data_IF_997129636914
#
_entry.id   IF_997129636914
#
_cell.length_a   1.000
_cell.length_b   1.000
_cell.length_c   1.000
_cell.angle_alpha   90.00
_cell.angle_beta   90.00
_cell.angle_gamma   90.00
#
_symmetry.space_group_name_H-M   'P 1'
#
loop_
_entity.id
_entity.type
_entity.pdbx_description
1 polymer ?
#
# COMPACT_ATOMS: atom_id res chain seq x y z
N UNK A 1 -50.10 73.20 -14.39
CA UNK A 1 -50.23 73.83 -16.00
C UNK A 1 -48.43 72.71 -16.31
N UNK A 2 -48.40 72.48 -17.56
CA UNK A 2 -48.23 72.91 -18.78
C UNK A 2 -46.41 72.16 -18.16
N UNK A 3 -46.53 71.15 -20.04
CA UNK A 3 -46.18 70.53 -20.70
C UNK A 3 -45.58 69.60 -21.74
N UNK A 4 -46.16 69.34 -22.57
CA UNK A 4 -45.32 67.95 -23.11
C UNK A 4 -43.94 68.54 -23.94
N UNK A 5 -43.25 67.49 -24.24
CA UNK A 5 -42.71 67.53 -25.74
C UNK A 5 -41.89 66.45 -25.58
N UNK A 6 -42.24 65.95 -27.14
CA UNK A 6 -41.77 64.75 -27.30
C UNK A 6 -40.02 65.00 -27.71
N UNK A 7 -39.34 63.84 -27.67
CA UNK A 7 -38.37 63.92 -28.95
C UNK A 7 -38.00 61.88 -29.07
N UNK A 8 -38.25 61.79 -30.26
CA UNK A 8 -38.16 60.90 -30.79
C UNK A 8 -36.68 60.42 -31.04
N UNK A 9 -35.98 59.80 -30.87
CA UNK A 9 -34.72 59.46 -31.82
C UNK A 9 -33.90 57.47 -31.45
N UNK A 10 -34.44 57.12 -32.60
CA UNK A 10 -33.98 55.30 -33.33
C UNK A 10 -32.49 55.01 -32.49
N UNK A 11 -32.48 54.30 -31.39
CA UNK A 11 -31.15 53.71 -31.34
C UNK A 11 -31.19 52.59 -31.89
N UNK A 12 -30.01 52.08 -32.57
CA UNK A 12 -29.75 50.46 -33.45
C UNK A 12 -29.17 50.23 -32.57
N UNK A 13 -29.98 48.17 -32.70
CA UNK A 13 -29.25 47.56 -31.89
C UNK A 13 -27.86 47.40 -32.76
N UNK A 14 -26.85 47.64 -32.22
CA UNK A 14 -25.71 46.57 -32.28
C UNK A 14 -25.49 45.47 -31.40
N UNK A 15 -26.03 44.22 -31.79
CA UNK A 15 -25.83 42.96 -31.05
C UNK A 15 -24.17 42.94 -30.63
N UNK A 16 -23.76 43.25 -29.04
CA UNK A 16 -22.61 42.40 -28.53
C UNK A 16 -22.39 41.29 -28.52
N UNK A 17 -21.46 40.57 -29.42
CA UNK A 17 -20.96 39.16 -28.91
C UNK A 17 -21.14 39.06 -27.46
N UNK A 18 -22.08 38.82 -26.78
CA UNK A 18 -21.21 37.95 -24.90
C UNK A 18 -20.56 37.20 -25.52
N UNK A 19 -19.29 37.53 -25.36
CA UNK A 19 -17.86 36.65 -25.11
C UNK A 19 -18.37 35.60 -24.02
N UNK A 20 -19.13 34.70 -23.94
CA UNK A 20 -18.65 33.47 -22.58
C UNK A 20 -18.11 33.36 -22.07
N UNK A 21 -17.18 34.38 -21.75
CA UNK A 21 -16.29 34.04 -20.19
C UNK A 21 -17.34 34.07 -19.48
N UNK A 22 -17.51 32.85 -18.78
CA UNK A 22 -18.25 32.42 -17.78
C UNK A 22 -17.20 33.26 -16.65
N UNK A 23 -17.74 33.75 -15.65
CA UNK A 23 -16.39 34.12 -14.75
C UNK A 23 -16.48 33.15 -13.88
N UNK A 24 -15.85 32.21 -13.94
CA UNK A 24 -15.20 31.09 -13.08
C UNK A 24 -14.31 31.52 -11.92
N UNK A 25 -15.05 32.17 -10.78
CA UNK A 25 -14.24 32.69 -9.43
C UNK A 25 -14.68 31.64 -8.68
N UNK A 26 -13.84 30.37 -9.41
CA UNK A 26 -13.57 29.32 -8.72
C UNK A 26 -12.87 29.29 -7.47
N UNK A 27 -13.17 28.55 -6.83
CA UNK A 27 -12.97 28.19 -4.89
C UNK A 27 -11.56 27.38 -5.47
N UNK A 28 -10.15 27.94 -5.68
CA UNK A 28 -9.18 28.05 -5.68
C UNK A 28 -8.71 27.04 -4.59
N UNK A 29 -8.28 25.92 -4.72
CA UNK A 29 -7.73 24.89 -2.90
C UNK A 29 -5.90 25.67 -2.87
N UNK A 30 -5.45 25.51 -2.03
CA UNK A 30 -3.91 25.47 -2.41
C UNK A 30 -3.43 24.32 -2.74
N UNK A 31 -4.32 23.10 -1.96
CA UNK A 31 -3.84 21.73 -2.29
C UNK A 31 -4.73 21.00 -2.97
N UNK A 32 -5.10 20.00 -3.48
CA UNK A 32 -5.33 18.70 -4.04
C UNK A 32 -4.77 17.41 -3.74
N UNK A 33 -5.71 16.61 -2.61
CA UNK A 33 -4.72 15.41 -2.23
C UNK A 33 -5.72 14.11 -3.14
N UNK A 34 -4.96 13.47 -3.93
CA UNK A 34 -6.18 12.43 -4.79
C UNK A 34 -5.28 11.05 -4.13
N UNK A 35 -6.37 10.65 -4.08
CA UNK A 35 -6.40 9.10 -3.36
C UNK A 35 -6.40 9.31 -1.12
N UNK A 36 -7.30 8.95 -0.50
CA UNK A 36 -7.71 8.92 0.82
C UNK A 36 -7.35 7.70 1.36
N UNK A 37 -6.02 7.34 1.13
CA UNK A 37 -5.29 5.99 1.83
C UNK A 37 -4.68 6.60 2.80
N UNK A 38 -3.48 6.01 3.77
CA UNK A 38 -2.87 6.47 4.56
C UNK A 38 -2.01 7.58 5.08
N UNK A 39 -1.10 7.40 2.97
CA UNK A 39 -0.61 8.75 3.08
C UNK A 39 -1.50 9.97 2.84
N UNK A 40 -2.83 9.68 2.66
CA UNK A 40 -3.24 10.44 1.84
C UNK A 40 -4.21 11.54 2.71
N UNK A 41 -4.77 11.19 3.33
CA UNK A 41 -5.68 11.32 5.21
C UNK A 41 -4.55 11.74 6.13
N UNK A 42 -3.41 11.50 6.19
CA UNK A 42 -2.54 12.26 6.86
C UNK A 42 -1.95 13.42 6.11
N UNK A 43 -1.36 13.09 5.02
CA UNK A 43 -1.08 14.63 4.36
C UNK A 43 -2.11 15.97 4.26
N UNK A 44 -3.40 15.55 3.96
CA UNK A 44 -4.57 16.34 4.33
C UNK A 44 -4.86 17.03 5.84
N UNK A 45 -4.31 15.82 6.74
CA UNK A 45 -4.53 16.62 8.09
C UNK A 45 -3.47 17.52 8.39
N UNK A 46 -2.07 17.27 8.10
CA UNK A 46 -0.89 17.99 8.10
C UNK A 46 -1.38 19.74 7.63
N UNK A 47 -1.37 19.08 6.17
CA UNK A 47 -1.43 20.47 5.51
C UNK A 47 -2.78 21.33 5.77
N UNK A 48 -4.15 20.81 6.27
CA UNK A 48 -4.95 21.88 6.54
C UNK A 48 -5.08 22.54 8.14
N UNK A 49 -4.19 21.65 8.75
CA UNK A 49 -3.49 21.96 9.97
C UNK A 49 -2.58 22.93 10.09
N UNK A 50 -1.77 23.42 8.91
CA UNK A 50 -1.39 24.36 8.54
C UNK A 50 -1.47 25.66 7.95
N UNK A 51 -2.59 25.46 8.28
CA UNK A 51 -3.82 26.67 7.59
C UNK A 51 -3.81 27.02 5.97
N UNK A 52 -3.46 25.88 5.01
CA UNK A 52 -4.01 25.48 3.33
C UNK A 52 -5.71 25.08 3.38
N UNK A 53 -5.66 25.66 2.33
CA UNK A 53 -7.06 25.13 2.12
C UNK A 53 -6.98 23.50 1.08
N UNK A 54 -7.69 22.78 1.45
CA UNK A 54 -7.36 21.27 1.22
C UNK A 54 -8.88 20.95 0.74
N UNK A 55 -8.11 19.97 -0.39
CA UNK A 55 -9.68 18.81 -0.68
C UNK A 55 -8.59 17.84 -1.29
N UNK A 56 -9.50 16.65 -0.79
CA UNK A 56 -8.82 15.30 -0.81
C UNK A 56 -10.24 14.33 -1.48
N UNK A 57 -9.79 13.76 -2.42
CA UNK A 57 -10.72 13.31 -3.65
C UNK A 57 -9.96 11.67 -3.30
N UNK A 58 -11.49 10.96 -3.19
CA UNK A 58 -11.32 9.03 -2.81
C UNK A 58 -12.30 8.78 -4.13
N UNK A 59 -11.53 7.87 -4.81
CA UNK A 59 -12.43 7.16 -6.18
C UNK A 59 -13.15 6.32 -5.16
N UNK A 60 -13.27 5.73 -4.18
CA UNK A 60 -14.27 4.41 -3.19
C UNK A 60 -15.21 5.69 -2.85
N UNK A 61 -16.06 4.89 -2.17
CA UNK A 61 -17.18 5.29 -0.77
C UNK A 61 -16.81 5.08 0.06
N UNK A 62 -15.51 4.56 0.68
CA UNK A 62 -14.53 4.78 1.37
C UNK A 62 -13.19 5.43 1.84
N UNK A 63 -12.88 5.74 3.01
CA UNK A 63 -11.21 6.54 2.91
C UNK A 63 -10.16 4.75 3.58
N UNK A 64 -9.18 4.95 3.15
CA UNK A 64 -7.96 3.96 4.05
C UNK A 64 -7.25 3.24 2.92
N UNK A 65 -7.84 2.90 1.56
CA UNK A 65 -7.11 2.64 0.29
C UNK A 65 -7.15 1.52 0.53
N UNK A 66 -5.72 0.42 0.97
CA UNK A 66 -5.67 -0.83 0.88
C UNK A 66 -5.33 -1.29 2.17
N UNK A 67 -5.81 -0.34 3.33
CA UNK A 67 -6.52 -0.95 4.69
C UNK A 67 -7.63 -0.81 4.72
N UNK A 68 -8.65 -1.79 5.08
CA UNK A 68 -10.08 -2.27 4.87
C UNK A 68 -10.09 -3.45 6.20
N UNK A 69 -11.02 -2.63 7.10
CA UNK A 69 -11.06 -3.22 8.59
C UNK A 69 -12.99 -4.01 7.92
N UNK A 70 -13.32 -5.13 7.49
CA UNK A 70 -14.83 -5.37 7.28
C UNK A 70 -14.98 -6.37 7.93
N UNK A 71 -15.92 -7.42 7.80
CA UNK A 71 -16.75 -8.77 8.31
C UNK A 71 -16.11 -9.86 8.08
N UNK A 72 -15.86 -10.90 8.41
CA UNK A 72 -16.61 -12.36 8.14
C UNK A 72 -16.87 -12.94 9.69
N UNK A 73 -17.52 -13.44 9.10
CA UNK A 73 -18.23 -14.81 10.10
C UNK A 73 -18.65 -14.32 11.31
N UNK A 74 -19.18 -12.75 11.32
CA UNK A 74 -19.98 -12.33 12.94
C UNK A 74 -18.70 -11.36 13.18
N UNK A 75 -17.75 -11.41 12.72
CA UNK A 75 -16.19 -10.93 13.50
C UNK A 75 -15.69 -9.71 12.48
N UNK A 76 -15.07 -8.81 13.23
CA UNK A 76 -14.27 -7.84 12.58
C UNK A 76 -12.99 -8.54 12.17
N UNK A 77 -12.61 -8.59 10.82
CA UNK A 77 -11.29 -9.19 10.16
C UNK A 77 -11.00 -8.06 9.43
N UNK A 78 -9.19 -7.87 9.02
CA UNK A 78 -8.80 -6.90 7.93
C UNK A 78 -8.43 -7.82 6.63
N UNK A 79 -9.24 -7.16 5.39
CA UNK A 79 -8.76 -7.27 4.33
C UNK A 79 -7.36 -7.06 3.65
N UNK A 80 -6.23 -5.77 3.83
CA UNK A 80 -5.86 -5.45 3.66
C UNK A 80 -4.61 -5.23 4.76
N UNK A 81 -3.95 -4.89 4.82
CA UNK A 81 -2.81 -4.25 5.75
C UNK A 81 -3.71 -4.55 7.06
N UNK A 82 -2.60 -4.91 8.25
CA UNK A 82 -3.21 -4.86 9.82
C UNK A 82 -2.32 -4.84 10.96
N UNK A 83 -1.15 -4.65 10.61
CA UNK A 83 0.05 -4.78 11.41
C UNK A 83 0.81 -3.41 11.78
N UNK A 84 1.37 -3.47 12.93
CA UNK A 84 1.80 -1.76 13.23
C UNK A 84 2.78 -2.63 14.47
N UNK A 85 3.67 -1.73 14.51
CA UNK A 85 4.52 -1.99 15.82
C UNK A 85 4.97 -0.66 16.19
N UNK A 86 5.76 -0.44 17.84
CA UNK A 86 6.20 0.67 18.44
C UNK A 86 7.60 1.51 18.34
N UNK A 87 7.94 0.24 17.00
CA UNK A 87 9.47 0.65 16.34
C UNK A 87 8.92 1.11 15.35
N UNK A 88 8.19 1.51 14.97
CA UNK A 88 7.60 1.80 13.37
C UNK A 88 7.13 3.94 14.07
N UNK A 89 8.35 4.51 13.72
CA UNK A 89 7.86 5.86 14.59
C UNK A 89 6.66 6.95 14.16
N UNK A 90 6.36 6.81 12.72
CA UNK A 90 5.35 7.35 12.05
C UNK A 90 4.36 6.97 12.34
N UNK A 91 3.74 5.38 12.43
CA UNK A 91 2.45 5.25 12.84
C UNK A 91 2.37 5.26 14.57
N UNK A 92 3.45 5.01 14.73
CA UNK A 92 3.16 4.87 16.42
C UNK A 92 2.94 5.71 16.84
N UNK A 93 3.42 7.36 16.52
CA UNK A 93 2.82 8.32 17.41
C UNK A 93 1.33 8.89 16.74
N UNK A 94 1.09 8.29 15.64
CA UNK A 94 -0.35 8.61 14.87
C UNK A 94 -1.30 7.52 16.13
N UNK A 95 -0.55 6.18 16.73
CA UNK A 95 -1.62 5.39 17.30
C UNK A 95 -1.77 5.87 18.71
N UNK A 96 -0.72 6.41 19.45
CA UNK A 96 -0.46 7.23 20.62
C UNK A 96 -1.43 8.44 20.41
N UNK A 97 -1.35 9.67 19.42
CA UNK A 97 -1.90 10.30 19.01
C UNK A 97 -3.30 10.25 19.10
N UNK A 98 -4.30 9.32 18.89
CA UNK A 98 -5.73 8.75 19.27
C UNK A 98 -5.61 7.96 19.90
N UNK A 99 -5.07 7.03 20.81
CA UNK A 99 -5.08 6.24 22.27
C UNK A 99 -5.70 4.99 21.86
N UNK A 100 -5.08 4.73 20.04
CA UNK A 100 -5.40 3.42 19.64
C UNK A 100 -4.04 2.33 20.46
N UNK A 101 -4.50 1.18 20.79
CA UNK A 101 -3.65 0.02 20.96
C UNK A 101 -2.78 -0.84 20.21
N UNK A 102 -2.45 -1.93 20.48
CA UNK A 102 -2.17 -3.29 19.78
C UNK A 102 -2.55 -4.34 20.33
N UNK A 103 -3.36 -5.58 19.51
CA UNK A 103 -3.62 -6.42 20.30
C UNK A 103 -2.44 -7.56 20.04
N UNK A 104 -2.31 -8.00 21.10
CA UNK A 104 -1.08 -9.33 21.34
C UNK A 104 -1.24 -9.89 20.17
N UNK A 105 0.17 -10.76 19.17
CA UNK A 105 -0.14 -11.63 18.23
C UNK A 105 -0.94 -12.97 18.82
N UNK A 106 -1.41 -14.21 18.21
CA UNK A 106 -2.20 -14.84 18.52
C UNK A 106 -0.70 -15.86 18.55
N UNK A 107 -0.92 -16.69 19.67
CA UNK A 107 0.22 -17.70 20.23
C UNK A 107 -0.10 -18.93 19.33
N UNK A 108 1.03 -18.98 18.63
CA UNK A 108 1.27 -20.68 17.90
C UNK A 108 2.68 -21.26 18.47
N UNK A 109 2.46 -22.44 18.79
CA UNK A 109 3.54 -23.73 18.83
C UNK A 109 3.69 -24.40 18.08
N UNK A 110 2.69 -24.40 17.73
CA UNK A 110 3.01 -26.10 16.60
C UNK A 110 2.91 -24.83 15.11
N UNK A 111 3.78 -25.62 14.36
CA UNK A 111 4.67 -25.69 12.89
C UNK A 111 4.24 -26.20 12.09
N UNK A 112 3.55 -26.46 10.91
CA UNK A 112 3.89 -27.13 9.47
C UNK A 112 4.21 -26.50 8.20
N UNK A 113 4.70 -27.27 7.83
CA UNK A 113 5.56 -26.80 6.69
C UNK A 113 5.34 -28.15 5.44
N UNK A 114 5.55 -27.65 4.58
CA UNK A 114 5.35 -28.67 3.45
C UNK A 114 7.09 -28.43 2.45
N UNK A 115 8.19 -29.66 2.46
CA UNK A 115 9.14 -29.07 1.65
C UNK A 115 9.55 -30.82 1.62
N UNK A 116 10.45 -31.34 0.41
CA UNK A 116 10.80 -32.48 0.11
C UNK A 116 9.67 -33.24 -0.26
N UNK A 117 8.66 -32.82 -0.77
CA UNK A 117 7.49 -33.49 -0.74
C UNK A 117 6.03 -33.97 0.11
N UNK A 118 6.60 -33.78 1.30
CA UNK A 118 6.00 -34.16 2.13
C UNK A 118 6.08 -33.16 3.49
N UNK A 119 4.81 -33.40 4.00
CA UNK A 119 4.32 -32.44 5.38
C UNK A 119 4.99 -32.84 6.28
N UNK A 120 5.82 -32.03 7.00
CA UNK A 120 6.67 -31.88 8.20
C UNK A 120 5.96 -31.39 9.39
N UNK A 121 6.15 -31.44 10.83
CA UNK A 121 5.54 -30.91 11.89
C UNK A 121 6.34 -31.17 13.02
N UNK A 122 6.13 -29.06 13.53
CA UNK A 122 7.31 -29.02 14.35
C UNK A 122 7.01 -28.10 15.49
N UNK A 123 7.57 -27.87 16.72
CA UNK A 123 7.25 -26.38 17.47
C UNK A 123 7.94 -25.33 17.23
N UNK A 124 7.75 -24.25 17.02
CA UNK A 124 8.48 -22.78 16.75
C UNK A 124 8.98 -23.00 16.93
N UNK A 125 10.13 -23.80 18.16
CA UNK A 125 11.68 -23.59 18.28
C UNK A 125 12.33 -24.33 17.45
N UNK A 126 11.52 -25.36 17.00
CA UNK A 126 11.96 -26.72 16.18
C UNK A 126 12.20 -26.10 14.72
N UNK A 127 11.11 -25.01 14.30
CA UNK A 127 10.99 -24.42 12.81
C UNK A 127 11.88 -23.13 12.81
N UNK A 128 12.18 -22.84 14.38
CA UNK A 128 13.00 -21.62 14.51
C UNK A 128 14.08 -21.31 13.85
N UNK A 129 14.93 -22.74 14.39
CA UNK A 129 16.54 -23.44 14.74
C UNK A 129 16.17 -23.84 13.30
N UNK A 130 15.57 -24.80 12.43
CA UNK A 130 15.96 -24.75 10.81
C UNK A 130 15.70 -24.16 9.88
N UNK A 131 14.76 -23.12 10.37
CA UNK A 131 15.09 -21.45 9.58
C UNK A 131 16.28 -20.61 9.27
N UNK A 132 16.68 -20.50 10.60
CA UNK A 132 17.53 -19.66 11.18
C UNK A 132 19.19 -19.50 10.25
N UNK A 133 19.37 -20.42 9.83
CA UNK A 133 20.65 -20.45 9.20
C UNK A 133 20.33 -20.45 7.68
N UNK A 134 19.46 -20.17 6.89
CA UNK A 134 18.55 -20.15 5.65
C UNK A 134 18.81 -18.70 5.38
N UNK A 135 17.67 -17.85 6.72
CA UNK A 135 17.61 -17.07 6.36
C UNK A 135 18.92 -16.19 6.63
N UNK A 136 19.53 -15.77 7.77
CA UNK A 136 21.15 -15.17 7.72
C UNK A 136 21.80 -15.39 6.53
N UNK A 137 21.93 -17.28 5.99
CA UNK A 137 22.53 -16.77 4.23
C UNK A 137 21.72 -16.00 3.32
N UNK A 138 20.59 -16.47 3.41
CA UNK A 138 19.90 -15.09 2.45
C UNK A 138 19.99 -13.80 2.44
N UNK A 139 20.24 -13.10 3.86
CA UNK A 139 20.33 -11.56 4.42
C UNK A 139 21.67 -10.78 4.78
N UNK A 140 22.55 -11.98 4.57
CA UNK A 140 24.02 -11.82 5.30
C UNK A 140 24.82 -10.64 4.78
N UNK A 141 24.41 -10.04 3.82
CA UNK A 141 24.73 -9.28 3.15
C UNK A 141 24.16 -7.64 3.08
N UNK A 142 23.00 -7.71 3.60
CA UNK A 142 22.20 -6.69 3.55
C UNK A 142 22.51 -5.18 4.17
N UNK A 143 23.44 -5.47 5.09
CA UNK A 143 23.93 -4.07 5.69
C UNK A 143 25.45 -3.64 4.74
N UNK A 144 25.81 -4.47 4.16
CA UNK A 144 26.84 -4.29 3.05
C UNK A 144 26.06 -3.17 1.87
N UNK A 145 24.87 -3.87 1.23
CA UNK A 145 24.42 -3.00 0.31
C UNK A 145 23.68 -2.01 0.67
N UNK A 146 23.22 -2.18 1.98
CA UNK A 146 22.40 -0.44 2.49
C UNK A 146 23.38 -0.37 4.06
N UNK A 147 24.32 0.38 4.11
CA UNK A 147 24.98 0.28 5.18
C UNK A 147 23.91 1.70 6.02
N UNK A 148 23.74 2.97 4.83
CA UNK A 148 22.71 3.98 5.17
C UNK A 148 21.32 3.85 4.75
N UNK A 149 20.31 3.37 5.32
CA UNK A 149 19.57 3.19 4.61
C UNK A 149 18.27 4.18 4.15
N UNK A 150 18.54 5.17 5.17
CA UNK A 150 17.94 6.81 4.73
C UNK A 150 18.79 7.54 3.32
N UNK A 151 20.29 6.58 2.97
CA UNK A 151 20.54 7.07 1.85
C UNK A 151 21.50 6.32 1.23
N UNK A 152 20.31 5.57 0.04
CA UNK A 152 21.14 4.51 -0.74
C UNK A 152 22.21 5.14 -1.85
N UNK A 153 22.35 6.36 -1.82
CA UNK A 153 23.05 6.84 -2.97
C UNK A 153 24.62 6.47 -2.37
N UNK A 154 24.86 5.85 -1.13
CA UNK A 154 26.17 6.46 -0.59
C UNK A 154 27.03 4.59 -1.45
N UNK A 155 26.32 3.94 -1.53
CA UNK A 155 27.54 2.89 -2.30
C UNK A 155 26.80 2.54 -3.75
N UNK A 156 27.64 2.48 -4.74
CA UNK A 156 26.89 1.57 -6.12
C UNK A 156 26.20 0.22 -5.68
N UNK A 157 25.11 0.17 -5.91
CA UNK A 157 23.82 -1.05 -5.54
C UNK A 157 23.89 -1.68 -6.75
N UNK A 158 24.45 -0.61 -8.43
CA UNK A 158 23.84 -1.37 -9.31
C UNK A 158 23.85 -2.77 -9.78
N UNK A 159 25.16 -3.73 -8.85
CA UNK A 159 24.94 -4.90 -9.37
C UNK A 159 24.10 -5.85 -8.39
N UNK A 160 23.14 -5.65 -7.33
CA UNK A 160 22.12 -6.22 -6.58
C UNK A 160 21.22 -5.55 -7.17
N UNK A 161 21.12 -4.03 -7.48
CA UNK A 161 19.78 -3.93 -8.19
C UNK A 161 19.18 -4.89 -9.61
N UNK A 162 20.01 -5.80 -10.14
CA UNK A 162 19.95 -6.26 -10.87
C UNK A 162 19.37 -7.38 -11.25
N UNK A 163 19.32 -8.38 -9.78
CA UNK A 163 19.36 -9.74 -9.49
C UNK A 163 17.49 -9.44 -8.75
N UNK A 164 17.25 -10.77 -9.13
CA UNK A 164 15.80 -11.30 -8.67
C UNK A 164 16.05 -12.17 -7.68
N UNK A 165 14.87 -12.19 -6.64
CA UNK A 165 15.07 -13.19 -5.87
C UNK A 165 15.07 -14.90 -6.27
N UNK A 166 15.15 -15.01 -7.74
CA UNK A 166 15.28 -16.39 -8.12
C UNK A 166 16.78 -16.23 -7.81
N UNK A 167 17.84 -15.62 -8.39
CA UNK A 167 19.24 -15.23 -8.57
C UNK A 167 19.61 -15.82 -7.19
N UNK A 168 19.39 -14.78 -6.37
CA UNK A 168 19.51 -14.68 -4.80
C UNK A 168 19.46 -16.42 -4.11
N UNK A 169 17.70 -16.94 -4.47
CA UNK A 169 17.65 -18.29 -3.85
C UNK A 169 18.89 -19.20 -4.75
N UNK A 170 18.96 -18.97 -5.99
CA UNK A 170 19.57 -20.07 -6.71
C UNK A 170 21.14 -20.10 -6.10
N UNK A 171 21.95 -19.19 -5.97
CA UNK A 171 23.28 -18.71 -5.30
C UNK A 171 23.70 -19.13 -4.12
N UNK A 172 22.46 -19.91 -3.06
CA UNK A 172 22.68 -20.27 -1.83
C UNK A 172 23.05 -21.74 -1.95
N UNK A 173 22.68 -22.12 -3.21
CA UNK A 173 23.23 -23.81 -3.97
C UNK A 173 22.49 -24.69 -2.40
N UNK A 174 21.40 -24.64 -2.07
CA UNK A 174 20.14 -25.53 -0.70
C UNK A 174 20.09 -26.73 -1.51
N UNK A 175 20.14 -27.55 -0.54
CA UNK A 175 19.12 -28.86 -1.00
C UNK A 175 17.71 -28.85 -0.74
N UNK A 176 16.97 -29.62 -2.15
CA UNK A 176 14.99 -29.21 -1.99
C UNK A 176 14.40 -28.93 -0.76
N UNK A 177 15.23 -29.82 -0.01
CA UNK A 177 14.24 -29.56 1.15
C UNK A 177 14.91 -27.85 2.19
N UNK A 178 15.71 -28.25 1.98
CA UNK A 178 16.01 -26.14 2.15
C UNK A 178 15.71 -25.50 1.59
N UNK A 179 15.63 -25.26 0.40
CA UNK A 179 14.61 -24.77 -0.39
C UNK A 179 13.67 -24.83 -0.51
N UNK A 180 12.86 -25.31 -0.20
CA UNK A 180 11.53 -25.39 -0.01
C UNK A 180 10.66 -25.04 1.32
N UNK A 181 11.95 -25.25 2.53
CA UNK A 181 11.64 -24.19 3.92
C UNK A 181 11.76 -23.02 3.54
N UNK A 182 12.95 -22.51 3.01
CA UNK A 182 12.81 -21.34 2.72
C UNK A 182 12.14 -20.24 1.89
N UNK A 183 11.45 -21.10 0.63
CA UNK A 183 10.70 -20.51 -0.01
C UNK A 183 8.96 -20.40 0.64
N UNK A 184 9.05 -21.81 1.49
CA UNK A 184 7.21 -21.69 2.49
C UNK A 184 7.35 -20.39 3.07
N UNK A 185 8.83 -20.03 3.97
CA UNK A 185 8.60 -18.71 5.15
C UNK A 185 8.32 -18.04 4.33
N UNK A 186 9.06 -17.32 2.89
CA UNK A 186 9.60 -16.11 2.17
C UNK A 186 7.94 -15.76 1.78
N UNK A 187 7.64 -17.00 1.64
CA UNK A 187 6.12 -17.11 0.63
C UNK A 187 5.01 -15.70 0.70
N UNK A 188 5.58 -15.40 2.31
CA UNK A 188 4.09 -14.20 2.98
C UNK A 188 4.92 -13.20 2.31
N UNK A 189 6.05 -12.92 1.59
CA UNK A 189 6.99 -11.79 1.03
C UNK A 189 6.85 -11.66 -0.28
N UNK A 190 6.58 -12.88 -0.94
CA UNK A 190 6.64 -13.55 -2.72
C UNK A 190 5.66 -13.43 -3.15
N UNK A 191 5.51 -12.87 -4.11
CA UNK A 191 4.73 -13.10 -5.24
C UNK A 191 5.54 -13.88 -6.70
N UNK A 192 6.10 -13.34 -6.94
CA UNK A 192 7.13 -14.18 -7.66
C UNK A 192 8.67 -14.04 -7.77
N UNK A 193 9.06 -15.31 -7.49
CA UNK A 193 10.48 -14.96 -7.57
C UNK A 193 11.55 -14.61 -8.72
N UNK A 194 10.67 -14.44 -10.03
CA UNK A 194 11.61 -14.29 -11.17
C UNK A 194 11.30 -12.66 -11.49
N UNK A 195 10.28 -12.05 -10.76
CA UNK A 195 9.85 -10.55 -10.90
C UNK A 195 10.16 -9.86 -10.08
N UNK A 196 10.75 -10.48 -8.79
CA UNK A 196 10.92 -9.51 -7.67
C UNK A 196 12.38 -8.90 -7.10
N UNK A 197 13.05 -7.56 -7.69
CA UNK A 197 13.91 -7.34 -6.80
C UNK A 197 14.44 -7.86 -5.60
N UNK A 198 15.62 -8.34 -5.34
CA UNK A 198 16.31 -9.09 -4.33
C UNK A 198 16.61 -7.67 -3.12
N UNK A 199 16.84 -6.70 -3.98
CA UNK A 199 17.22 -5.15 -3.44
C UNK A 199 16.51 -4.71 -2.54
N UNK A 200 15.63 -5.15 -2.27
CA UNK A 200 14.48 -4.30 -1.62
C UNK A 200 14.06 -5.51 -0.21
N UNK A 201 14.15 -6.76 -0.39
CA UNK A 201 14.06 -7.23 0.98
C UNK A 201 15.64 -6.88 1.78
N UNK A 202 16.72 -6.86 0.93
CA UNK A 202 18.00 -6.61 1.94
C UNK A 202 17.75 -5.13 2.33
N UNK A 203 17.30 -4.24 1.75
CA UNK A 203 17.18 -2.98 2.01
C UNK A 203 16.50 -3.35 3.76
N UNK A 204 15.36 -3.39 3.43
CA UNK A 204 14.23 -3.77 4.67
C UNK A 204 14.75 -4.48 5.74
N UNK A 205 15.74 -5.68 5.54
CA UNK A 205 16.09 -6.71 6.73
C UNK A 205 17.51 -5.38 7.03
N UNK A 206 18.32 -4.40 6.59
CA UNK A 206 19.39 -3.33 6.76
C UNK A 206 18.74 -2.19 7.25
N UNK A 207 17.44 -1.76 7.36
CA UNK A 207 16.50 -1.27 8.24
C UNK A 207 16.13 -1.64 9.22
N UNK A 208 16.53 -2.84 9.91
CA UNK A 208 16.34 -3.81 11.67
C UNK A 208 17.96 -4.08 11.34
N UNK A 209 18.89 -3.47 10.89
CA UNK A 209 20.93 -3.77 11.30
C UNK A 209 20.96 -5.08 10.98
N UNK A 210 20.23 -5.73 9.78
CA UNK A 210 20.37 -7.12 9.40
C UNK A 210 19.83 -7.98 10.27
N UNK A 211 18.68 -7.89 10.67
CA UNK A 211 18.21 -8.61 12.01
C UNK A 211 16.79 -8.92 11.30
N UNK A 212 17.26 -10.19 10.30
CA UNK A 212 15.88 -10.39 9.75
C UNK A 212 14.61 -10.89 10.61
N UNK A 213 14.94 -11.29 12.12
CA UNK A 213 13.99 -12.06 13.43
C UNK A 213 12.99 -10.38 13.56
N UNK A 214 13.93 -9.50 13.81
CA UNK A 214 13.22 -8.36 13.86
C UNK A 214 12.22 -7.63 12.79
N UNK A 215 12.67 -7.53 11.64
CA UNK A 215 11.84 -7.41 10.50
C UNK A 215 10.48 -8.35 10.37
N UNK A 216 10.80 -9.50 10.27
CA UNK A 216 9.43 -10.51 10.57
C UNK A 216 8.17 -9.72 11.89
N UNK A 217 9.10 -10.15 12.95
CA UNK A 217 7.75 -9.52 14.27
C UNK A 217 7.22 -7.99 13.82
N UNK A 218 8.28 -7.15 13.31
CA UNK A 218 7.69 -5.66 12.86
C UNK A 218 6.46 -5.86 11.68
N UNK A 219 6.72 -6.45 11.00
CA UNK A 219 6.18 -6.08 9.51
C UNK A 219 4.42 -7.42 9.68
N UNK A 220 4.58 -8.26 10.85
CA UNK A 220 3.28 -9.04 10.48
C UNK A 220 2.84 -9.56 12.41
N UNK A 221 3.01 -8.81 13.05
CA UNK A 221 2.95 -9.62 14.51
C UNK A 221 2.02 -8.97 15.38
N UNK A 222 1.76 -7.64 15.52
CA UNK A 222 1.03 -6.81 16.03
C UNK A 222 -0.43 -6.37 15.54
N UNK A 223 -1.69 -6.81 15.50
CA UNK A 223 -2.88 -5.92 15.05
C UNK A 223 -3.11 -4.75 15.24
N UNK A 224 -3.47 -3.86 15.22
CA UNK A 224 -4.04 -2.83 15.18
C UNK A 224 -4.93 -2.95 15.65
N UNK A 225 -5.48 -2.36 17.44
CA UNK A 225 -6.63 -2.61 18.70
C UNK A 225 -7.64 -2.06 17.48
N UNK A 226 -9.04 -2.21 17.13
CA UNK A 226 -10.48 -1.88 16.76
C UNK A 226 -9.93 -1.45 15.42
N UNK A 227 -8.88 -2.37 14.37
CA UNK A 227 -9.15 -2.26 12.97
C UNK A 227 -8.15 -1.12 12.72
N UNK A 228 -7.58 -1.24 11.44
CA UNK A 228 -6.75 -0.25 10.86
C UNK A 228 -7.52 0.76 10.83
N UNK A 229 -8.79 0.72 9.73
CA UNK A 229 -10.20 1.87 9.48
C UNK A 229 -10.08 2.74 10.83
N UNK A 230 -9.82 1.94 12.46
CA UNK A 230 -10.10 3.39 13.32
C UNK A 230 -9.41 4.62 12.81
N UNK A 231 -8.05 3.86 12.94
CA UNK A 231 -6.74 4.88 12.91
C UNK A 231 -6.81 5.98 12.04
N UNK A 232 -7.33 5.20 10.43
CA UNK A 232 -7.68 6.33 8.85
C UNK A 232 -8.72 7.22 9.51
N UNK A 233 -9.65 6.56 10.15
CA UNK A 233 -11.01 7.30 10.81
C UNK A 233 -10.48 8.57 11.51
N UNK A 234 -9.42 8.20 12.80
CA UNK A 234 -9.28 9.20 13.52
C UNK A 234 -8.24 9.98 12.72
N UNK A 235 -7.45 9.98 12.14
CA UNK A 235 -6.51 11.20 11.01
C UNK A 235 -7.38 11.69 10.44
N UNK A 236 -8.67 11.16 9.71
CA UNK A 236 -9.12 12.08 8.77
C UNK A 236 -10.09 13.34 9.53
N UNK A 237 -10.36 13.00 10.89
CA UNK A 237 -11.66 13.82 11.72
C UNK A 237 -10.93 14.60 12.42
N UNK A 238 -9.38 14.52 12.32
CA UNK A 238 -8.46 15.27 12.62
C UNK A 238 -8.27 16.62 11.81
N UNK A 239 -8.88 16.28 10.57
CA UNK A 239 -8.81 16.95 9.27
C UNK A 239 -9.68 18.00 8.60
N UNK A 240 -9.67 19.22 8.54
CA UNK A 240 -10.85 20.19 8.14
C UNK A 240 -10.68 20.11 6.60
N UNK A 241 -9.81 19.22 5.92
CA UNK A 241 -9.77 19.26 4.76
C UNK A 241 -11.54 18.77 3.84
N UNK A 242 -11.40 19.76 2.73
CA UNK A 242 -12.91 19.03 1.93
C UNK A 242 -12.82 17.56 1.81
N UNK A 243 -13.62 16.20 2.05
CA UNK A 243 -13.23 15.20 1.33
C UNK A 243 -14.81 15.08 0.27
N UNK A 244 -14.17 14.25 -0.77
CA UNK A 244 -15.02 13.91 -2.05
C UNK A 244 -14.93 12.02 -1.95
N UNK A 245 -15.61 11.63 -2.04
CA UNK A 245 -16.09 10.21 -2.19
C UNK A 245 -16.37 10.01 -3.31
N UNK A 246 -16.13 8.50 -4.05
CA UNK A 246 -16.98 8.51 -5.10
C UNK A 246 -16.23 9.53 -6.31
N UNK A 247 -15.58 10.11 -6.13
CA UNK A 247 -14.92 11.21 -6.96
C UNK A 247 -12.88 10.42 -7.48
N UNK A 248 -13.68 9.62 -8.74
CA UNK A 248 -12.08 8.91 -8.96
C UNK A 248 -11.57 10.14 -10.18
N UNK A 249 -10.48 10.68 -9.90
CA UNK A 249 -9.17 11.39 -11.35
C UNK A 249 -8.56 10.82 -12.64
N UNK A 250 -9.13 11.31 -13.43
CA UNK A 250 -8.67 10.57 -14.63
C UNK A 250 -7.49 11.67 -14.95
N UNK A 251 -7.04 12.63 -15.00
CA UNK A 251 -5.99 13.92 -15.38
C UNK A 251 -5.80 14.89 -14.33
N UNK A 252 -4.32 14.75 -14.18
CA UNK A 252 -3.72 15.83 -13.83
C UNK A 252 -2.74 17.00 -14.62
N UNK A 253 -3.37 18.06 -14.67
CA UNK A 253 -2.56 18.99 -15.56
C UNK A 253 -2.20 20.05 -15.38
N UNK A 254 -0.57 20.16 -14.74
CA UNK A 254 -0.03 21.25 -14.37
C UNK A 254 0.30 22.27 -15.40
N UNK A 255 -0.01 23.73 -15.07
CA UNK A 255 0.30 24.92 -15.70
C UNK A 255 0.94 25.68 -15.30
N UNK A 256 1.97 25.61 -14.45
CA UNK A 256 2.77 26.21 -13.97
C UNK A 256 2.36 26.95 -12.51
N UNK A 257 1.49 27.72 -12.87
CA UNK A 257 0.36 28.64 -11.69
C UNK A 257 -0.25 27.91 -10.55
N UNK A 258 -1.34 27.08 -12.02
CA UNK A 258 -2.28 25.95 -11.28
C UNK A 258 -1.77 24.57 -11.46
N UNK A 259 -2.56 23.86 -10.79
CA UNK A 259 -2.72 22.35 -11.30
C UNK A 259 -4.47 22.20 -11.94
N UNK A 260 -4.55 21.49 -12.76
CA UNK A 260 -6.17 21.45 -12.84
C UNK A 260 -6.32 19.76 -12.82
N UNK A 261 -7.34 19.11 -12.01
CA UNK A 261 -7.54 18.29 -11.70
C UNK A 261 -8.53 17.60 -12.24
N UNK A 262 -8.68 16.50 -13.32
CA UNK A 262 -10.24 16.49 -14.07
C UNK A 262 -10.74 14.85 -13.50
N UNK A 263 -12.13 14.67 -13.29
CA UNK A 263 -12.26 13.75 -12.09
C UNK A 263 -12.85 12.43 -13.48
N UNK A 264 -13.80 11.76 -13.41
CA UNK A 264 -14.00 10.89 -14.09
C UNK A 264 -15.10 11.61 -14.74
N UNK A 265 -16.23 12.46 -13.76
CA UNK A 265 -17.67 12.94 -14.34
C UNK A 265 -17.40 14.37 -15.03
N UNK A 266 -15.75 14.98 -15.63
CA UNK A 266 -15.63 15.96 -16.47
C UNK A 266 -15.28 17.15 -15.62
N UNK A 267 -15.77 16.96 -14.31
CA UNK A 267 -15.66 18.54 -13.28
C UNK A 267 -13.91 18.77 -13.37
N UNK A 268 -14.05 19.83 -13.53
CA UNK A 268 -12.74 19.97 -13.48
C UNK A 268 -12.43 21.25 -11.48
N UNK A 269 -11.22 20.48 -11.11
CA UNK A 269 -11.02 21.05 -9.45
C UNK A 269 -9.35 22.27 -10.00
N UNK A 270 -9.20 22.89 -9.41
CA UNK A 270 -8.18 23.44 -9.47
C UNK A 270 -7.41 24.04 -8.16
N UNK A 271 -6.06 23.85 -8.19
CA UNK A 271 -5.52 23.65 -7.14
C UNK A 271 -3.67 24.55 -7.42
N UNK A 272 -3.27 24.83 -6.61
CA UNK A 272 -2.08 25.53 -6.35
C UNK A 272 -1.62 24.65 -6.72
N UNK A 273 -1.14 23.22 -5.93
CA UNK A 273 -0.59 21.63 -5.68
C UNK A 273 -1.10 20.54 -5.76
N UNK A 274 -0.84 19.78 -6.62
CA UNK A 274 -1.36 18.38 -6.29
C UNK A 274 -0.63 17.37 -5.39
N UNK A 275 -1.19 16.42 -4.49
CA UNK A 275 -0.67 15.45 -4.36
C UNK A 275 -1.18 14.44 -4.30
N UNK A 276 -0.31 13.41 -5.70
CA UNK A 276 -0.67 12.09 -6.23
C UNK A 276 -0.29 10.92 -4.47
N UNK A 277 -1.70 10.40 -4.17
CA UNK A 277 -1.62 9.43 -3.04
C UNK A 277 -2.15 8.18 -3.62
N UNK A 278 -1.78 8.06 -4.77
CA UNK A 278 -2.50 6.59 -5.20
C UNK A 278 -1.45 5.71 -5.25
N UNK A 279 -2.10 4.08 -5.42
CA UNK A 279 -1.01 3.09 -5.21
C UNK A 279 -0.19 3.28 -6.72
N UNK A 280 1.09 3.04 -7.19
CA UNK A 280 2.02 2.90 -8.04
C UNK A 280 1.43 1.53 -9.16
N UNK A 281 0.64 0.82 -9.29
CA UNK A 281 -0.51 0.11 -10.39
C UNK A 281 -1.21 1.06 -11.05
N UNK A 282 -1.79 1.89 -10.17
CA UNK A 282 -3.48 2.75 -10.25
C UNK A 282 -2.55 3.64 -11.02
N UNK A 283 -1.57 4.95 -10.65
CA UNK A 283 -1.10 6.35 -11.49
C UNK A 283 -1.07 5.60 -13.23
N UNK A 284 -0.85 4.47 -13.84
CA UNK A 284 -0.79 4.43 -15.13
C UNK A 284 -2.44 4.97 -15.49
N UNK A 285 -3.32 4.67 -15.07
CA UNK A 285 -4.99 5.04 -15.15
C UNK A 285 -4.71 6.79 -15.08
N UNK A 286 -3.93 7.36 -14.50
CA UNK A 286 -4.47 8.72 -14.28
C UNK A 286 -3.26 9.60 -15.36
N UNK A 287 -3.58 10.26 -16.38
CA UNK A 287 -2.63 10.78 -17.34
C UNK A 287 -2.26 12.27 -16.39
N UNK A 288 -1.16 11.87 -16.14
CA UNK A 288 0.16 13.39 -15.73
C UNK A 288 0.38 14.32 -16.80
N UNK A 289 0.36 15.53 -16.67
CA UNK A 289 0.58 16.29 -17.65
C UNK A 289 1.37 17.65 -16.76
N UNK A 290 2.65 17.99 -17.65
CA UNK A 290 3.75 17.39 -18.34
C UNK A 290 4.02 15.75 -18.09
N UNK A 291 4.36 15.26 -19.11
CA UNK A 291 5.16 13.99 -18.43
C UNK A 291 6.11 13.77 -17.35
N UNK A 292 6.25 12.68 -16.51
CA UNK A 292 7.25 12.25 -15.85
C UNK A 292 8.08 11.83 -15.81
N UNK A 293 9.61 11.85 -15.51
CA UNK A 293 10.82 11.44 -16.05
C UNK A 293 10.59 9.77 -16.54
N UNK A 294 11.49 9.59 -17.72
CA UNK A 294 11.34 8.28 -18.10
C UNK A 294 11.97 7.14 -17.08
N UNK A 295 12.54 7.36 -16.09
CA UNK A 295 12.59 6.15 -15.04
C UNK A 295 11.33 5.88 -14.68
N UNK A 296 11.14 7.03 -13.87
CA UNK A 296 9.68 7.06 -13.40
C UNK A 296 8.48 6.30 -13.82
N UNK A 297 8.18 6.96 -15.11
CA UNK A 297 7.49 6.54 -16.80
C UNK A 297 7.47 4.98 -16.50
N UNK A 298 8.68 4.26 -16.82
CA UNK A 298 8.97 3.21 -16.69
C UNK A 298 8.70 2.33 -15.80
N UNK A 299 9.02 3.08 -14.46
CA UNK A 299 8.42 2.02 -13.16
C UNK A 299 6.62 1.88 -13.02
N UNK A 300 6.49 3.11 -13.45
CA UNK A 300 4.61 3.37 -13.50
C UNK A 300 3.84 2.32 -14.44
N UNK A 301 4.31 2.72 -15.63
CA UNK A 301 3.75 1.47 -16.85
C UNK A 301 4.48 0.37 -16.47
N UNK A 302 5.34 -0.40 -15.93
CA UNK A 302 6.07 -1.93 -16.08
C UNK A 302 4.96 -2.31 -14.64
N UNK A 303 4.52 -1.68 -13.31
CA UNK A 303 4.08 -1.65 -12.22
C UNK A 303 4.73 -2.70 -11.23
N UNK A 304 4.40 -2.89 -10.32
CA UNK A 304 5.27 -3.85 -9.08
C UNK A 304 4.35 -4.80 -9.29
N UNK A 305 5.06 -6.28 -9.40
CA UNK A 305 4.10 -7.59 -9.67
C UNK A 305 3.81 -8.07 -8.11
N UNK A 306 3.23 -7.44 -7.07
CA UNK A 306 2.89 -8.06 -5.87
C UNK A 306 0.91 -8.12 -6.01
N UNK A 307 0.81 -9.55 -6.65
CA UNK A 307 -0.76 -9.76 -6.61
C UNK A 307 -0.97 -10.81 -5.58
N UNK A 308 -0.72 -10.68 -4.43
CA UNK A 308 -1.19 -11.50 -3.62
C UNK A 308 -2.61 -11.55 -2.83
N UNK A 309 -3.26 -12.42 -2.12
CA UNK A 309 -4.08 -12.43 -1.98
C UNK A 309 -4.56 -12.50 -0.25
N UNK A 310 -5.51 -12.47 0.28
CA UNK A 310 -5.72 -12.60 2.21
C UNK A 310 -6.74 -13.37 2.06
N UNK A 311 -7.21 -14.21 3.06
CA UNK A 311 -8.38 -15.25 2.64
C UNK A 311 -8.67 -15.56 4.49
N UNK A 312 -9.98 -15.22 4.55
CA UNK A 312 -10.31 -16.04 5.57
C UNK A 312 -11.12 -16.67 5.28
N UNK A 313 -10.75 -17.75 5.91
CA UNK A 313 -11.73 -19.18 6.14
C UNK A 313 -12.37 -19.79 7.76
N UNK A 314 -14.00 -19.97 7.53
CA UNK A 314 -14.52 -20.84 8.53
C UNK A 314 -14.28 -22.16 8.21
N UNK A 315 -13.72 -22.93 8.97
CA UNK A 315 -13.31 -24.53 8.99
C UNK A 315 -14.44 -24.92 10.26
N UNK A 316 -14.99 -26.40 9.95
CA UNK A 316 -15.32 -26.70 10.76
C UNK A 316 -14.55 -27.80 12.12
N UNK A 317 -14.64 -27.39 13.67
CA UNK A 317 -14.22 -28.32 14.33
C UNK A 317 -13.06 -27.04 15.31
N UNK A 318 -12.75 -27.31 16.19
CA UNK A 318 -11.75 -26.55 16.85
C UNK A 318 -10.45 -27.17 16.78
N UNK A 319 -9.28 -26.01 16.16
CA UNK A 319 -7.99 -26.84 15.63
C UNK A 319 -7.35 -26.43 17.33
N UNK A 320 -6.33 -26.94 17.63
CA UNK A 320 -4.89 -26.07 17.92
C UNK A 320 -4.86 -25.28 17.25
N UNK A 321 -3.89 -24.41 17.89
CA UNK A 321 -3.12 -23.15 17.53
C UNK A 321 -2.43 -23.48 16.27
N UNK A 322 -2.09 -23.87 15.12
CA UNK A 322 -1.27 -23.50 13.93
C UNK A 322 -0.78 -22.78 13.22
N UNK A 323 0.33 -22.62 12.78
CA UNK A 323 0.77 -22.04 11.77
C UNK A 323 1.02 -23.05 10.60
N UNK A 324 1.33 -22.64 9.24
CA UNK A 324 1.35 -23.74 8.73
C UNK A 324 2.28 -22.98 6.91
N UNK A 325 3.37 -23.24 6.15
CA UNK A 325 4.31 -22.58 5.68
C UNK A 325 4.21 -23.59 4.11
N UNK A 326 3.78 -23.67 3.02
CA UNK A 326 3.80 -24.35 1.47
C UNK A 326 4.77 -23.30 0.71
N UNK A 327 5.58 -23.66 -0.04
CA UNK A 327 6.39 -23.00 -1.48
C UNK A 327 5.50 -22.48 -2.12
N UNK A 328 5.54 -21.00 -2.67
CA UNK A 328 5.16 -20.62 -3.74
C UNK A 328 4.83 -21.21 -4.69
N UNK A 329 5.13 -22.03 -5.27
CA UNK A 329 4.52 -22.71 -6.47
C UNK A 329 4.24 -24.22 -6.57
N UNK A 330 4.00 -24.36 -5.21
CA UNK A 330 4.17 -25.71 -4.87
C UNK A 330 2.50 -25.79 -4.06
N UNK A 331 1.81 -25.04 -3.51
CA UNK A 331 0.78 -24.86 -3.45
C UNK A 331 -0.28 -23.46 -3.47
N UNK A 332 -1.84 -23.44 -4.43
CA UNK A 332 -1.99 -21.95 -3.95
C UNK A 332 -2.49 -21.06 -2.67
N UNK A 333 -2.54 -22.00 -1.42
CA UNK A 333 -2.31 -21.33 -0.40
C UNK A 333 -0.91 -21.66 0.23
N UNK A 334 0.22 -20.61 1.11
CA UNK A 334 0.86 -20.48 1.00
C UNK A 334 1.40 -20.97 2.74
N UNK A 335 0.68 -19.69 3.04
CA UNK A 335 0.54 -19.45 4.62
C UNK A 335 -1.22 -19.29 5.37
N UNK A 336 -0.81 -20.49 6.37
CA UNK A 336 -2.30 -20.53 6.80
C UNK A 336 -2.18 -20.41 8.50
N UNK A 337 -2.90 -20.02 9.30
CA UNK A 337 -2.82 -19.58 10.34
C UNK A 337 -4.08 -19.89 11.63
N UNK A 338 -4.03 -20.19 12.33
CA UNK A 338 -5.40 -20.37 13.14
C UNK A 338 -5.75 -18.86 14.22
N UNK A 339 -7.10 -18.15 13.48
CA UNK A 339 -6.90 -16.89 14.76
C UNK A 339 -7.73 -16.82 15.22
N UNK A 340 -9.08 -17.36 14.82
CA UNK A 340 -9.85 -17.04 16.31
C UNK A 340 -10.33 -18.68 16.26
N UNK A 341 -11.26 -18.89 17.62
CA UNK A 341 -12.54 -19.51 17.50
C UNK A 341 -13.33 -19.23 17.58
N UNK A 342 -14.62 -20.12 16.92
CA UNK A 342 -15.83 -19.39 16.33
C UNK A 342 -16.76 -20.52 16.68
N UNK A 343 -17.62 -20.60 18.34
CA UNK A 343 -18.39 -21.61 18.69
C UNK A 343 -17.55 -23.16 18.36
N UNK A 344 -18.10 -23.76 17.77
CA UNK A 344 -17.42 -24.57 17.69
C UNK A 344 -16.60 -25.32 16.39
N UNK A 345 -16.11 -24.02 15.88
CA UNK A 345 -15.43 -23.99 14.81
C UNK A 345 -14.11 -23.23 14.83
N UNK A 346 -13.60 -23.11 13.78
CA UNK A 346 -12.25 -22.23 13.46
C UNK A 346 -12.21 -21.15 12.65
N UNK A 347 -11.42 -20.14 12.80
CA UNK A 347 -11.26 -19.12 12.03
C UNK A 347 -10.16 -19.25 11.18
N UNK A 348 -9.81 -19.28 10.17
CA UNK A 348 -8.27 -19.29 9.54
C UNK A 348 -7.68 -17.93 8.56
N UNK A 349 -6.47 -17.42 8.89
CA UNK A 349 -6.41 -16.61 8.24
C UNK A 349 -5.11 -17.37 7.16
N UNK A 350 -5.38 -17.31 5.45
CA UNK A 350 -4.77 -17.54 4.31
C UNK A 350 -4.11 -16.40 3.96
N UNK A 351 -2.56 -17.03 3.41
CA UNK A 351 -2.20 -15.81 2.47
C UNK A 351 -1.61 -16.94 1.26
N UNK A 352 -1.53 -16.20 0.04
CA UNK A 352 -2.25 -16.79 -1.18
C UNK A 352 -0.99 -15.69 -2.00
N UNK A 353 0.08 -16.21 -2.54
CA UNK A 353 1.14 -15.78 -2.97
C UNK A 353 1.23 -15.19 -4.17
N UNK A 354 -0.10 -15.57 -5.33
CA UNK A 354 -0.10 -15.32 -6.33
C UNK A 354 -1.71 -15.80 -6.52
N UNK A 355 -2.54 -14.58 -6.57
CA UNK A 355 -4.30 -14.82 -6.76
C UNK A 355 -4.79 -15.49 -7.90
N UNK A 356 -3.57 -15.29 -8.71
CA UNK A 356 -4.20 -16.20 -10.22
C UNK A 356 -4.38 -17.51 -10.51
N UNK A 357 -3.80 -18.21 -8.83
CA UNK A 357 -3.54 -19.62 -9.05
C UNK A 357 -5.35 -20.64 -8.32
N UNK A 358 -5.86 -19.48 -7.29
CA UNK A 358 -6.94 -19.92 -7.20
C UNK A 358 -8.34 -19.00 -7.10
N UNK A 359 -9.28 -19.53 -7.70
CA UNK A 359 -10.25 -18.52 -6.90
C UNK A 359 -10.90 -19.05 -5.45
N UNK A 360 -10.69 -17.56 -5.16
CA UNK A 360 -10.66 -17.75 -3.49
C UNK A 360 -12.46 -17.37 -3.12
N UNK A 361 -13.35 -17.10 -4.07
CA UNK A 361 -14.70 -17.60 -3.43
C UNK A 361 -14.92 -19.21 -3.69
N UNK A 362 -14.06 -20.13 -4.53
CA UNK A 362 -14.69 -21.26 -4.39
C UNK A 362 -13.94 -22.61 -3.23
N UNK A 363 -15.12 -22.83 -2.99
CA UNK A 363 -14.87 -23.32 -1.75
C UNK A 363 -14.26 -24.96 -1.39
N UNK A 364 -14.72 -25.55 -2.70
CA UNK A 364 -14.19 -27.01 -2.74
C UNK A 364 -12.32 -26.78 -3.40
N UNK A 365 -12.00 -25.97 -3.95
CA UNK A 365 -10.77 -24.94 -4.25
C UNK A 365 -9.98 -25.16 -3.01
N UNK A 366 -10.33 -23.74 -2.56
CA UNK A 366 -9.63 -23.79 -1.00
C UNK A 366 -9.73 -24.77 -0.19
N UNK A 367 -10.65 -25.38 0.03
CA UNK A 367 -10.78 -26.74 0.90
C UNK A 367 -9.67 -27.89 0.33
N UNK A 368 -9.38 -28.35 -1.23
CA UNK A 368 -8.39 -28.53 -1.79
C UNK A 368 -6.81 -28.32 -1.39
N UNK A 369 -6.92 -27.04 -1.67
CA UNK A 369 -5.51 -26.57 -1.33
C UNK A 369 -5.00 -27.05 0.34
N UNK A 370 -5.99 -26.30 1.19
CA UNK A 370 -5.59 -26.67 2.74
C UNK A 370 -5.55 -27.91 2.73
N UNK A 371 -6.35 -28.85 2.58
CA UNK A 371 -5.73 -29.91 2.58
C UNK A 371 -4.70 -30.93 2.49
N UNK A 372 -3.59 -29.96 1.91
CA UNK A 372 -1.86 -30.20 2.27
C UNK A 372 -1.52 -29.96 3.20
N UNK A 373 -2.31 -29.23 4.04
CA UNK A 373 -2.05 -28.96 5.64
C UNK A 373 -2.34 -29.20 6.77
N UNK A 374 -3.74 -30.28 6.46
CA UNK A 374 -4.77 -30.76 7.28
C UNK A 374 -5.53 -31.66 6.72
N UNK A 375 -5.20 -32.88 6.59
CA UNK A 375 -5.77 -33.92 5.05
C UNK A 375 -7.67 -33.82 5.20
N UNK A 376 -8.28 -33.87 6.57
CA UNK A 376 -9.60 -33.59 7.48
C UNK A 376 -10.08 -32.43 6.97
N UNK A 377 -9.36 -31.33 6.59
CA UNK A 377 -10.54 -30.27 7.32
C UNK A 377 -11.09 -29.86 6.45
N UNK A 378 -12.89 -29.92 6.78
CA UNK A 378 -14.11 -29.12 6.31
C UNK A 378 -14.23 -27.90 6.20
N UNK A 379 -14.02 -27.20 4.99
CA UNK A 379 -14.39 -25.33 4.81
C UNK A 379 -15.71 -25.54 4.36
N UNK A 380 -16.49 -24.20 5.06
CA UNK A 380 -17.89 -24.12 5.67
C UNK A 380 -18.08 -22.99 4.65
N UNK A 381 -16.98 -21.80 5.16
CA UNK A 381 -17.32 -20.65 4.11
C UNK A 381 -16.01 -19.70 4.15
N UNK A 382 -16.06 -19.00 3.07
CA UNK A 382 -14.27 -18.11 2.21
C UNK A 382 -15.26 -16.74 2.58
N UNK A 383 -13.80 -15.94 2.82
CA UNK A 383 -14.17 -14.55 2.53
C UNK A 383 -13.13 -13.92 2.52
N UNK A 384 -12.73 -12.90 1.17
CA UNK A 384 -12.25 -12.58 0.42
C UNK A 384 -11.95 -10.60 0.15
N UNK A 385 -11.21 -9.84 0.02
CA UNK A 385 -10.93 -8.77 -1.14
C UNK A 385 -9.70 -9.04 -2.31
N UNK A 386 -10.64 -9.18 -2.78
CA UNK A 386 -9.57 -9.13 -4.12
C UNK A 386 -8.98 -7.85 -4.99
N UNK A 387 -8.11 -7.43 -4.15
CA UNK A 387 -6.62 -6.49 -4.58
C UNK A 387 -6.61 -6.39 -5.90
N UNK A 388 -6.09 -7.06 -6.32
CA UNK A 388 -5.36 -7.40 -7.85
C UNK A 388 -7.13 -6.99 -8.56
N UNK A 389 -7.93 -7.28 -8.77
CA UNK A 389 -9.09 -7.16 -9.31
C UNK A 389 -9.40 -5.93 -9.09
N UNK A 390 -9.36 -5.38 -8.02
CA UNK A 390 -9.95 -3.59 -7.81
C UNK A 390 -9.22 -2.45 -8.32
N UNK A 391 -10.25 -2.04 -9.26
CA UNK A 391 -9.77 -0.84 -10.08
C UNK A 391 -8.75 -0.16 -9.19
N UNK A 392 -8.37 0.18 -8.40
CA UNK A 392 -8.41 1.09 -7.41
C UNK A 392 -6.88 0.88 -6.38
N UNK A 393 -6.84 -0.29 -6.88
CA UNK A 393 -5.50 -0.90 -6.58
C UNK A 393 -4.70 -1.67 -6.95
N UNK A 394 -5.15 -2.30 -8.03
CA UNK A 394 -4.49 -3.10 -9.28
C UNK A 394 -3.04 -3.95 -8.78
N UNK A 395 -3.13 -4.93 -7.03
CA UNK A 395 -2.30 -5.33 -6.48
C UNK A 395 -2.47 -4.98 -5.17
N UNK A 396 -1.40 -5.91 -4.07
CA UNK A 396 -1.66 -5.30 -2.51
C UNK A 396 -0.07 -4.24 -2.54
N UNK A 397 0.85 -4.50 -1.34
CA UNK A 397 1.72 -3.83 -1.35
C UNK A 397 3.00 -3.49 -2.28
N UNK A 398 3.59 -2.98 -2.28
CA UNK A 398 4.88 -2.63 -3.31
C UNK A 398 6.28 -3.86 -3.08
N UNK A 399 6.41 -4.24 -3.71
CA UNK A 399 7.85 -5.12 -4.25
C UNK A 399 8.33 -4.51 -5.50
N UNK A 400 9.29 -3.98 -5.39
CA UNK A 400 9.91 -3.61 -6.60
C UNK A 400 10.50 -4.38 -7.65
N UNK A 401 10.59 -4.29 -8.74
CA UNK A 401 11.19 -5.19 -9.77
C UNK A 401 12.68 -4.89 -9.96
N UNK A 402 13.56 -5.26 -10.24
CA UNK A 402 14.82 -5.20 -10.52
C UNK A 402 15.22 -3.59 -10.87
N UNK A 403 16.24 -3.07 -10.67
CA UNK A 403 16.54 -1.20 -10.96
C UNK A 403 15.49 -0.49 -10.07
N UNK A 404 13.81 -1.15 -9.70
CA UNK A 404 13.56 0.52 -9.80
C UNK A 404 13.40 0.71 -8.22
N UNK A 405 13.79 0.13 -6.93
CA UNK A 405 14.35 0.80 -5.71
C UNK A 405 15.47 1.74 -5.82
N UNK A 406 16.28 2.30 -6.94
CA UNK A 406 17.72 2.97 -7.20
C UNK A 406 17.41 4.07 -8.05
N UNK A 407 16.48 3.32 -9.10
CA UNK A 407 16.45 3.77 -10.48
C UNK A 407 15.55 4.99 -10.78
N UNK A 408 14.60 4.67 -10.27
CA UNK A 408 13.28 5.20 -10.45
C UNK A 408 12.38 5.87 -9.17
N UNK A 409 12.27 4.92 -7.97
CA UNK A 409 11.68 5.77 -6.73
C UNK A 409 12.29 7.14 -5.99
N UNK A 410 13.54 6.83 -6.10
CA UNK A 410 14.04 8.41 -5.55
C UNK A 410 13.66 9.63 -6.37
N UNK A 411 13.55 9.41 -7.86
CA UNK A 411 13.21 10.14 -8.68
C UNK A 411 11.84 10.65 -8.39
N UNK A 412 10.60 9.59 -8.40
CA UNK A 412 9.27 9.85 -7.94
C UNK A 412 9.22 10.59 -6.13
N UNK A 413 9.71 10.20 -5.33
CA UNK A 413 9.92 11.11 -4.43
C UNK A 413 10.00 12.75 -4.39
N UNK A 414 10.77 13.63 -5.66
CA UNK A 414 10.75 14.37 -5.93
C UNK A 414 9.84 14.88 -6.55
N UNK A 415 9.45 16.79 -6.11
CA UNK A 415 8.47 17.52 -6.82
C UNK A 415 8.50 17.58 -8.46
N UNK A 416 7.14 17.02 -8.94
CA UNK A 416 7.22 16.88 -10.37
C UNK A 416 6.46 18.54 -10.77
N UNK A 417 7.35 19.71 -10.87
CA UNK A 417 6.50 21.01 -10.90
C UNK A 417 6.00 21.25 -9.62
N UNK A 418 4.29 21.25 -9.62
CA UNK A 418 3.40 21.67 -9.16
C UNK A 418 2.81 20.33 -8.44
N UNK A 419 3.18 19.11 -8.77
CA UNK A 419 2.80 17.73 -8.48
C UNK A 419 3.88 17.43 -8.18
N UNK A 420 3.17 15.99 -6.48
CA UNK A 420 3.92 15.77 -5.69
C UNK A 420 3.11 14.13 -5.82
N UNK A 421 4.52 13.38 -4.99
CA UNK A 421 3.47 12.15 -4.90
C UNK A 421 4.05 11.68 -3.48
N UNK A 422 2.87 10.98 -2.73
CA UNK A 422 3.36 10.41 -1.74
C UNK A 422 2.67 8.81 -1.70
N UNK A 423 3.06 7.90 -0.97
CA UNK A 423 2.01 6.38 -0.69
C UNK A 423 3.32 5.58 0.03
N UNK A 424 2.62 4.42 0.62
CA UNK A 424 3.83 3.33 0.86
C UNK A 424 4.56 2.67 0.11
N UNK A 425 4.23 2.84 -1.42
CA UNK A 425 4.46 2.45 -2.33
C UNK A 425 5.94 2.83 -2.50
N UNK A 426 6.41 4.16 -2.42
CA UNK A 426 7.19 4.86 -2.64
C UNK A 426 7.94 6.01 -1.35
N UNK A 427 7.68 5.58 -0.25
CA UNK A 427 8.28 5.57 1.59
C UNK A 427 9.63 5.47 1.23
N UNK A 428 10.55 6.33 1.94
CA UNK A 428 12.08 6.23 2.22
C UNK A 428 12.69 4.75 2.90
N UNK A 429 12.00 5.04 4.06
CA UNK A 429 12.31 4.04 4.83
C UNK A 429 11.75 2.79 4.76
N UNK A 430 10.22 2.85 4.72
CA UNK A 430 9.37 1.75 5.10
C UNK A 430 8.43 1.62 4.17
N UNK A 431 8.41 1.14 2.70
CA UNK A 431 7.63 1.05 1.68
C UNK A 431 7.25 -0.03 1.94
N UNK A 432 6.25 -0.30 1.38
CA UNK A 432 5.05 -1.45 1.35
C UNK A 432 4.27 -1.38 2.69
N UNK A 433 4.40 -0.43 3.77
CA UNK A 433 3.78 -0.60 4.53
C UNK A 433 2.90 0.59 5.20
N UNK A 434 1.81 0.38 6.01
CA UNK A 434 1.25 1.47 6.78
C UNK A 434 2.21 2.79 7.33
N UNK A 435 3.77 2.13 7.93
CA UNK A 435 4.33 2.96 8.16
C UNK A 435 4.62 3.92 7.11
N UNK A 436 5.29 3.54 6.67
CA UNK A 436 5.97 4.27 5.02
C UNK A 436 4.96 4.77 4.35
N UNK A 437 3.75 5.09 4.18
CA UNK A 437 2.03 5.32 3.45
C UNK A 437 2.13 6.66 4.55
N UNK A 438 2.57 6.65 5.87
CA UNK A 438 2.28 7.70 7.19
C UNK A 438 3.06 8.76 7.07
N UNK A 439 4.92 8.16 6.79
CA UNK A 439 5.84 8.62 6.36
C UNK A 439 5.68 9.40 5.60
N UNK A 440 5.30 8.85 4.40
CA UNK A 440 5.87 9.33 3.06
C UNK A 440 4.38 10.83 2.59
N UNK A 441 3.31 10.37 3.77
CA UNK A 441 2.16 11.29 3.31
C UNK A 441 2.91 12.69 4.41
N UNK A 442 3.26 12.84 5.56
CA UNK A 442 3.41 13.84 6.48
C UNK A 442 4.80 14.46 5.67
N UNK A 443 5.78 14.07 5.22
CA UNK A 443 7.21 14.52 4.32
C UNK A 443 6.42 14.65 3.38
N UNK A 444 5.69 14.73 2.86
CA UNK A 444 5.54 15.31 1.44
C UNK A 444 4.65 16.67 1.55
N UNK A 445 3.74 16.51 3.06
CA UNK A 445 3.10 17.27 3.58
C UNK A 445 3.59 18.57 3.86
N UNK A 446 4.46 18.33 4.26
CA UNK A 446 5.70 19.50 4.49
C UNK A 446 6.90 20.08 3.71
N UNK A 447 7.27 19.55 2.94
CA UNK A 447 7.55 20.20 1.64
C UNK A 447 6.67 20.96 1.00
N UNK A 448 5.00 20.23 0.73
CA UNK A 448 4.32 21.54 0.34
C UNK A 448 4.08 22.63 0.89
N UNK A 449 3.76 22.66 1.96
CA UNK A 449 3.91 23.95 2.96
C UNK A 449 5.00 24.39 3.01
N UNK A 450 6.56 24.17 2.69
CA UNK A 450 7.22 24.95 2.45
C UNK A 450 7.62 25.51 1.32
N UNK A 451 6.89 24.49 0.12
CA UNK A 451 6.90 25.32 -1.20
C UNK A 451 5.68 26.53 -1.34
N UNK A 452 4.73 26.01 -0.77
CA UNK A 452 3.56 27.46 -0.61
C UNK A 452 4.37 28.55 0.09
N UNK A 453 4.88 28.63 1.16
CA UNK A 453 5.58 29.81 1.63
C UNK A 453 6.57 30.84 1.21
N UNK A 454 7.41 29.44 0.59
CA UNK A 454 8.24 30.78 -0.59
C UNK A 454 7.60 31.07 -1.17
N UNK A 455 6.75 31.34 -1.91
CA UNK A 455 5.52 31.59 -3.35
C UNK A 455 4.97 33.02 -2.97
N UNK A 456 5.01 32.99 -1.57
CA UNK A 456 4.37 34.27 -0.65
C UNK A 456 5.20 35.34 -0.71
N UNK A 457 6.78 35.10 -0.29
CA UNK A 457 7.70 35.51 0.27
C UNK A 457 8.45 36.04 -1.11
N UNK A 458 8.56 35.92 -2.18
CA UNK A 458 8.95 36.61 -3.39
C UNK A 458 8.07 37.47 -4.61
#
# INVERSE_FOLDING_TARGET
>A
ARSFLHCSRTCRYTARRDCGVCAMSKNIYDVAVIGAGCAGVVAARDLSSAGHKVILLEARDRIGGRTYTGEAFGRQVEFGGAYAHWTQSYIWRELQRYSIGLNPPTEVDKVVWFADGKLHTGTQVEYATLIEPLLTAFFNDARQWFPLPYDISVIDTSDIERQTLRDRLDALNLSTYERDVLDGLLSTLVHSWDEQGIAQLLFWAATYFGNWGAFFEVAGSWPIAGGTQKLVRAIHNDSSAELRLSTPVTNIDDHGEQVVITTQSGEKIMAKKALVALPLNVIADVKITPDVKKPVQDMIDAKHPMQTAKLWVLARGKFEPFVAFAPVEQNPINTVRVEYEHGDDSILVCFISDESTIDTNDIEAVQKALQMFKPDIEVLDVVSHNWTKDPYAQGTWVHYRPGHLTDAAPFMRKPHGNIYFAGGDIATMSMGGIEGAIESGIETAASITHALAQKLAG
#
